data_IF_139052802159
#
_entry.id   IF_139052802159
#
_cell.length_a   1.000
_cell.length_b   1.000
_cell.length_c   1.000
_cell.angle_alpha   90.00
_cell.angle_beta   90.00
_cell.angle_gamma   90.00
#
_symmetry.space_group_name_H-M   'P 1'
#
loop_
_entity.id
_entity.type
_entity.pdbx_description
1 polymer ?
#
# COMPACT_ATOMS: atom_id res chain seq x y z
N UNK A 1 6.17 30.97 -10.60
CA UNK A 1 5.44 29.98 -10.31
C UNK A 1 6.38 29.04 -11.35
N UNK A 2 7.04 27.91 -10.97
CA UNK A 2 7.78 26.94 -11.78
C UNK A 2 6.62 26.10 -12.40
N UNK A 3 7.03 26.33 -14.27
CA UNK A 3 6.30 25.43 -14.91
C UNK A 3 6.12 23.93 -14.28
N UNK A 4 7.30 23.38 -13.98
CA UNK A 4 7.16 21.93 -13.57
C UNK A 4 5.97 22.08 -12.46
N UNK A 5 5.95 22.69 -11.43
CA UNK A 5 4.92 22.76 -10.33
C UNK A 5 3.43 22.57 -10.69
N UNK A 6 3.23 23.35 -11.87
CA UNK A 6 2.08 22.93 -12.78
C UNK A 6 1.80 21.77 -13.46
N UNK A 7 2.98 21.18 -14.15
CA UNK A 7 2.32 19.92 -14.67
C UNK A 7 2.33 19.12 -13.89
N UNK A 8 3.00 19.17 -12.44
CA UNK A 8 3.03 17.94 -11.58
C UNK A 8 1.53 17.85 -10.70
N UNK A 9 0.91 19.36 -10.53
CA UNK A 9 -0.58 19.34 -9.87
C UNK A 9 -1.39 18.92 -11.09
N UNK A 10 -1.15 19.59 -12.38
CA UNK A 10 -2.55 18.73 -13.51
C UNK A 10 -2.21 17.31 -13.31
N UNK A 11 -1.15 16.93 -13.89
CA UNK A 11 -0.66 15.57 -13.74
C UNK A 11 -1.63 14.76 -12.70
N UNK A 12 -0.85 14.54 -11.38
CA UNK A 12 -1.54 14.36 -10.05
C UNK A 12 -3.20 14.71 -9.94
N UNK A 13 -3.57 15.96 -10.35
CA UNK A 13 -5.01 15.93 -10.40
C UNK A 13 -6.05 15.34 -11.62
N UNK A 14 -5.12 15.26 -12.65
CA UNK A 14 -5.69 14.53 -13.79
C UNK A 14 -5.97 12.56 -13.62
N UNK A 15 -4.78 12.45 -13.04
CA UNK A 15 -4.69 10.89 -12.39
C UNK A 15 -6.28 11.07 -11.07
N UNK A 16 -6.13 11.21 -9.85
CA UNK A 16 -7.04 11.61 -9.38
C UNK A 16 -8.39 11.49 -9.73
N UNK A 17 -8.66 12.29 -10.77
CA UNK A 17 -9.89 12.34 -11.85
C UNK A 17 -9.81 11.13 -12.65
N UNK A 18 -9.30 10.72 -13.15
CA UNK A 18 -8.96 9.84 -14.15
C UNK A 18 -8.90 8.40 -13.31
N UNK A 19 -8.39 7.93 -12.37
CA UNK A 19 -8.52 7.03 -10.98
C UNK A 19 -9.60 7.30 -9.98
N UNK A 20 -10.65 7.76 -10.18
CA UNK A 20 -12.23 8.36 -9.66
C UNK A 20 -12.96 7.75 -10.70
N UNK A 21 -12.60 8.19 -12.30
CA UNK A 21 -13.55 7.35 -12.75
C UNK A 21 -13.10 5.76 -13.33
N UNK A 22 -12.27 5.34 -13.57
CA UNK A 22 -11.59 4.17 -13.56
C UNK A 22 -11.87 3.26 -12.49
N UNK A 23 -11.82 3.56 -10.94
CA UNK A 23 -11.86 3.38 -9.77
C UNK A 23 -13.76 3.00 -9.53
N UNK A 24 -14.87 3.59 -10.72
CA UNK A 24 -16.19 3.23 -10.54
C UNK A 24 -16.23 1.70 -11.37
N UNK A 25 -15.40 1.83 -12.42
CA UNK A 25 -15.22 0.58 -13.27
C UNK A 25 -15.01 -0.45 -12.56
N UNK A 26 -13.43 -0.25 -11.68
CA UNK A 26 -12.80 -1.41 -11.35
C UNK A 26 -13.80 -1.83 -10.14
N UNK A 27 -14.30 -1.07 -9.37
CA UNK A 27 -15.03 -1.53 -8.37
C UNK A 27 -16.63 -2.05 -8.67
N UNK A 28 -17.37 -1.49 -9.86
CA UNK A 28 -18.44 -2.68 -10.64
C UNK A 28 -17.94 -4.05 -11.33
N UNK A 29 -16.62 -3.68 -11.50
CA UNK A 29 -15.86 -5.06 -12.12
C UNK A 29 -15.41 -6.13 -11.11
N UNK A 30 -15.07 -5.82 -9.87
CA UNK A 30 -15.18 -6.49 -8.80
C UNK A 30 -16.22 -6.72 -8.04
N UNK A 31 -17.05 -6.02 -7.96
CA UNK A 31 -18.54 -6.22 -7.40
C UNK A 31 -19.04 -7.52 -8.17
N UNK A 32 -19.25 -7.11 -9.57
CA UNK A 32 -19.81 -8.44 -10.42
C UNK A 32 -19.21 -9.48 -10.20
N UNK A 33 -17.66 -9.55 -10.25
CA UNK A 33 -16.70 -11.01 -10.37
C UNK A 33 -16.67 -11.45 -8.75
N UNK A 34 -17.36 -10.93 -7.88
CA UNK A 34 -17.11 -11.69 -6.63
C UNK A 34 -18.81 -11.99 -6.13
N UNK A 35 -19.39 -11.29 -6.45
CA UNK A 35 -21.06 -11.36 -5.93
C UNK A 35 -22.02 -12.03 -7.16
N UNK A 36 -21.65 -11.86 -8.49
CA UNK A 36 -22.86 -12.18 -9.55
C UNK A 36 -23.59 -10.82 -9.93
N UNK A 37 -23.86 -10.05 -8.89
CA UNK A 37 -25.02 -9.33 -8.87
C UNK A 37 -24.40 -7.68 -8.90
N UNK A 38 -25.54 -6.89 -9.44
CA UNK A 38 -24.81 -5.22 -9.78
C UNK A 38 -24.88 -4.94 -8.37
N UNK A 39 -24.13 -3.94 -7.79
CA UNK A 39 -23.62 -3.35 -6.48
C UNK A 39 -25.13 -2.31 -5.94
N UNK A 40 -25.58 -2.94 -4.69
CA UNK A 40 -26.51 -2.56 -4.27
C UNK A 40 -26.77 -1.20 -3.98
N UNK A 41 -27.54 -0.78 -4.83
CA UNK A 41 -28.25 1.07 -4.93
C UNK A 41 -29.08 1.08 -3.91
N UNK A 42 -28.66 2.43 -3.52
CA UNK A 42 -28.81 3.12 -1.92
C UNK A 42 -30.61 3.15 -1.29
N UNK A 43 -31.06 1.94 -2.22
CA UNK A 43 -32.35 2.03 -1.60
C UNK A 43 -32.91 0.96 -0.06
N UNK A 44 -31.94 0.84 0.27
CA UNK A 44 -32.02 -0.42 1.78
C UNK A 44 -30.99 -0.14 2.30
N UNK A 45 -32.00 0.90 3.68
CA UNK A 45 -30.93 1.24 4.39
C UNK A 45 -30.37 0.08 5.39
N UNK A 46 -30.91 -0.82 5.78
CA UNK A 46 -30.23 -1.63 6.20
C UNK A 46 -29.16 -2.35 5.88
N UNK A 47 -29.30 -2.76 4.54
CA UNK A 47 -28.13 -3.32 3.44
C UNK A 47 -26.97 -2.40 3.28
N UNK A 48 -27.25 -0.89 3.32
CA UNK A 48 -26.31 0.36 3.43
C UNK A 48 -25.07 0.00 4.69
N UNK A 49 -26.03 -0.07 6.09
CA UNK A 49 -24.99 -0.55 6.89
C UNK A 49 -23.95 -1.29 7.11
N UNK A 50 -24.76 -2.50 6.33
CA UNK A 50 -23.69 -3.76 6.43
C UNK A 50 -22.88 -3.56 5.36
N UNK A 51 -23.09 -2.94 3.94
CA UNK A 51 -22.27 -2.63 2.78
C UNK A 51 -21.31 -1.66 3.06
N UNK A 52 -21.47 -1.19 4.02
CA UNK A 52 -20.52 0.38 4.64
C UNK A 52 -19.31 -0.83 5.59
N UNK A 53 -19.56 -1.19 6.45
CA UNK A 53 -19.04 -1.94 7.34
C UNK A 53 -17.93 -3.21 6.43
N UNK A 54 -18.90 -3.72 5.63
CA UNK A 54 -17.86 -4.40 4.58
C UNK A 54 -16.87 -4.09 3.85
N UNK A 55 -17.25 -2.73 3.23
CA UNK A 55 -16.66 -1.69 2.29
C UNK A 55 -15.35 -1.56 3.03
N UNK A 56 -15.88 -0.94 4.32
CA UNK A 56 -14.28 -0.46 4.86
C UNK A 56 -13.60 -1.38 5.50
N UNK A 57 -13.88 -2.53 5.79
CA UNK A 57 -13.02 -4.20 5.90
C UNK A 57 -12.41 -4.38 5.26
N UNK A 58 -12.55 -4.63 3.94
CA UNK A 58 -12.54 -5.01 2.83
C UNK A 58 -11.23 -3.98 1.98
N UNK A 59 -11.66 -2.29 2.53
CA UNK A 59 -10.83 -1.48 2.13
C UNK A 59 -9.75 -1.49 3.18
N UNK A 60 -9.54 -1.78 4.24
CA UNK A 60 -8.32 -2.13 5.34
C UNK A 60 -7.77 -3.32 4.70
N UNK A 61 -7.86 -4.71 4.81
CA UNK A 61 -7.26 -5.75 4.80
C UNK A 61 -7.03 -5.31 3.20
N UNK A 62 -7.43 -4.79 2.14
CA UNK A 62 -6.72 -4.44 0.94
C UNK A 62 -5.43 -3.81 1.12
N UNK A 63 -5.34 -2.73 1.71
CA UNK A 63 -4.43 -1.98 2.34
C UNK A 63 -3.41 -2.96 3.40
N UNK A 64 -3.99 -3.34 3.95
CA UNK A 64 -3.00 -4.09 4.97
C UNK A 64 -1.89 -5.77 3.96
N UNK A 65 -2.91 -6.03 2.78
CA UNK A 65 -2.23 -7.10 2.27
C UNK A 65 -0.95 -6.42 1.25
N UNK A 66 -1.49 -4.75 0.76
CA UNK A 66 -0.35 -4.37 -0.13
C UNK A 66 0.39 -4.33 0.62
N UNK A 67 0.46 -3.68 2.19
CA UNK A 67 1.41 -3.69 3.12
C UNK A 67 2.37 -4.80 3.17
N UNK A 68 1.41 -6.13 3.55
CA UNK A 68 2.35 -7.30 3.86
C UNK A 68 3.18 -7.79 2.79
N UNK A 69 2.55 -7.71 1.56
CA UNK A 69 2.93 -8.47 0.00
C UNK A 69 4.21 -7.32 -0.35
N UNK A 70 4.27 -6.12 -0.17
CA UNK A 70 5.07 -5.41 -0.19
C UNK A 70 6.28 -5.07 0.89
N UNK A 71 6.19 -5.66 2.05
CA UNK A 71 6.95 -5.47 3.00
C UNK A 71 8.01 -7.23 2.93
N UNK A 72 7.25 -8.14 2.91
CA UNK A 72 8.22 -9.50 2.60
C UNK A 72 9.02 -9.46 2.05
N UNK A 73 9.08 -8.41 0.71
CA UNK A 73 10.56 -8.46 -0.19
C UNK A 73 11.53 -6.74 0.48
N UNK A 74 10.77 -5.66 1.08
CA UNK A 74 11.66 -5.00 1.69
C UNK A 74 12.29 -5.32 2.73
N UNK A 75 11.50 -6.02 3.61
CA UNK A 75 12.02 -6.41 5.14
C UNK A 75 12.76 -7.30 4.95
N UNK A 76 12.67 -8.45 4.12
CA UNK A 76 14.60 -9.13 3.73
C UNK A 76 15.48 -8.57 3.14
N UNK A 77 15.30 -7.48 2.37
CA UNK A 77 16.46 -6.67 2.01
C UNK A 77 17.30 -5.99 2.92
N UNK A 78 16.03 -5.03 3.94
CA UNK A 78 16.03 -4.14 5.46
C UNK A 78 16.78 -5.05 6.53
N UNK A 79 16.58 -6.55 6.28
CA UNK A 79 17.04 -7.90 7.47
C UNK A 79 18.35 -7.87 6.92
N UNK A 80 18.75 -8.16 5.56
CA UNK A 80 20.27 -8.71 4.89
C UNK A 80 21.14 -7.33 4.93
N UNK A 81 20.33 -6.06 5.32
CA UNK A 81 21.29 -4.79 5.36
C UNK A 81 22.08 -4.53 6.61
N UNK A 82 20.47 -5.02 7.79
CA UNK A 82 21.53 -4.96 8.91
C UNK A 82 22.03 -5.76 9.76
N UNK A 83 21.92 -6.96 9.13
CA UNK A 83 22.75 -8.47 9.88
C UNK A 83 24.21 -7.68 9.04
N UNK A 84 24.12 -7.41 7.85
CA UNK A 84 26.08 -7.09 7.08
C UNK A 84 26.51 -6.06 8.36
N UNK A 85 25.49 -4.90 8.07
CA UNK A 85 26.02 -3.62 9.57
C UNK A 85 26.20 -4.15 11.02
N UNK A 86 25.32 -5.18 11.47
CA UNK A 86 26.23 -5.54 12.56
C UNK A 86 27.17 -6.76 12.81
N UNK A 87 27.62 -7.32 11.52
CA UNK A 87 28.69 -8.17 11.56
C UNK A 87 30.12 -7.33 11.13
N UNK A 88 29.98 -6.12 10.62
CA UNK A 88 31.24 -5.45 10.55
C UNK A 88 31.70 -4.21 11.61
N UNK A 89 30.48 -4.27 12.70
CA UNK A 89 30.97 -3.55 13.71
C UNK A 89 31.15 -4.12 14.61
N UNK A 90 30.70 -5.52 14.52
CA UNK A 90 31.28 -6.67 15.66
C UNK A 90 32.82 -7.32 15.07
N UNK A 91 33.08 -7.22 13.77
CA UNK A 91 34.64 -7.40 13.71
C UNK A 91 35.12 -6.54 13.39
N UNK A 92 34.92 -5.14 13.61
CA UNK A 92 35.74 -3.77 13.89
C UNK A 92 35.97 -4.17 14.95
N UNK A 93 34.86 -4.22 16.10
CA UNK A 93 35.18 -4.39 17.61
C UNK A 93 36.54 -5.36 17.93
N UNK A 94 36.59 -6.35 17.56
CA UNK A 94 37.14 -7.85 17.64
C UNK A 94 38.66 -7.10 17.49
N UNK A 95 38.90 -7.06 15.98
CA UNK A 95 40.44 -6.24 15.55
C UNK A 95 41.05 -5.04 16.63
N UNK A 96 39.89 -4.76 17.13
CA UNK A 96 40.64 -3.37 17.99
C UNK A 96 41.21 -3.59 19.36
N UNK A 97 40.07 -5.10 19.69
CA UNK A 97 40.85 -5.48 20.95
C UNK A 97 42.12 -6.24 20.81
N UNK A 98 42.29 -7.16 19.69
CA UNK A 98 43.42 -7.65 19.32
C UNK A 98 44.59 -6.59 19.13
N UNK A 99 44.68 -5.45 19.15
CA UNK A 99 45.74 -4.66 18.58
C UNK A 99 45.99 -3.50 20.06
N UNK A 100 45.24 -3.97 21.09
CA UNK A 100 45.62 -3.02 22.55
C UNK A 100 46.48 -4.50 23.44
N UNK A 101 46.64 -5.80 23.29
CA UNK A 101 47.19 -6.88 23.84
C UNK A 101 48.55 -6.78 23.61
#
# INVERSE_FOLDING_TARGET
MDSNKLMQKVLTTGVSLAGGYLGTKIVDLGWKAMTGEKAPSEDDEQQTSIAKIVTFAAISAAISSLITSGSQRGVRKAMEARAKKQEKTKRTARRVGDAEV
#
